data_IF_683807552447
#
_entry.id   IF_683807552447
#
_cell.length_a   1.000
_cell.length_b   1.000
_cell.length_c   1.000
_cell.angle_alpha   90.00
_cell.angle_beta   90.00
_cell.angle_gamma   90.00
#
_symmetry.space_group_name_H-M   'P 1'
#
loop_
_entity.id
_entity.type
_entity.pdbx_description
1 polymer ?
#
# COMPACT_ATOMS: atom_id res chain seq x y z
N UNK A 1 -16.42 -5.65 3.90
CA UNK A 1 -16.49 -4.66 4.77
C UNK A 1 -15.81 -3.54 4.47
N UNK A 2 -16.71 -2.32 3.80
CA UNK A 2 -16.19 -1.10 3.09
C UNK A 2 -16.50 -0.30 4.59
N UNK A 3 -16.37 0.34 5.46
CA UNK A 3 -16.41 1.57 5.64
C UNK A 3 -17.32 3.01 5.35
N UNK A 4 -18.07 3.59 5.95
CA UNK A 4 -19.00 4.73 4.74
C UNK A 4 -17.65 5.86 4.47
N UNK A 5 -16.77 6.04 4.63
CA UNK A 5 -15.51 6.72 4.33
C UNK A 5 -15.11 6.21 2.74
N UNK A 6 -14.94 5.49 2.62
CA UNK A 6 -14.23 4.74 1.42
C UNK A 6 -12.18 4.95 1.97
N UNK A 7 -11.94 4.65 2.78
CA UNK A 7 -11.03 4.44 3.48
C UNK A 7 -10.48 2.69 4.01
N UNK A 8 -9.84 2.32 3.28
CA UNK A 8 -9.57 1.18 3.50
C UNK A 8 -8.58 0.94 5.05
N UNK A 9 -9.63 -0.01 6.16
CA UNK A 9 -8.85 -0.16 7.49
C UNK A 9 -7.46 -0.74 7.82
N UNK A 10 -7.15 -1.42 6.52
CA UNK A 10 -5.92 -1.93 6.23
C UNK A 10 -5.72 -2.66 4.89
N UNK A 11 -4.35 -2.08 4.62
CA UNK A 11 -3.13 -2.75 3.52
C UNK A 11 -3.02 -3.57 3.39
N UNK A 12 -4.07 -5.03 2.42
CA UNK A 12 -4.21 -5.87 2.54
C UNK A 12 -2.98 -7.01 1.36
N UNK A 13 -2.65 -7.92 1.29
CA UNK A 13 -1.66 -8.31 0.51
C UNK A 13 -2.10 -8.50 -0.93
N UNK A 14 -3.16 -9.02 -0.97
CA UNK A 14 -4.61 -9.19 -2.25
C UNK A 14 -4.25 -7.52 -2.96
N UNK A 15 -5.00 -6.12 -2.16
CA UNK A 15 -4.52 -4.94 -2.22
C UNK A 15 -2.97 -4.49 -3.38
N UNK A 16 -2.33 -5.39 -2.44
CA UNK A 16 -0.79 -5.23 -3.24
C UNK A 16 -0.76 -5.86 -4.66
N UNK A 17 -1.16 -7.02 -4.55
CA UNK A 17 -0.92 -7.94 -5.96
C UNK A 17 -2.33 -7.32 -6.97
N UNK A 18 -3.16 -6.77 -6.88
CA UNK A 18 -3.89 -6.08 -7.41
C UNK A 18 -3.21 -5.09 -8.09
N UNK A 19 -2.45 -4.56 -7.72
CA UNK A 19 -1.51 -3.39 -8.38
C UNK A 19 -0.24 -3.83 -9.11
N UNK A 20 -1.15 -3.33 -10.47
CA UNK A 20 -0.42 -3.92 -11.97
C UNK A 20 1.42 -3.33 -12.04
N UNK A 21 2.08 -4.15 -12.59
CA UNK A 21 3.36 -3.66 -13.03
C UNK A 21 3.64 -2.53 -13.60
N UNK A 22 4.23 -1.67 -13.18
CA UNK A 22 4.73 -0.23 -13.69
C UNK A 22 3.27 0.88 -13.12
N UNK A 23 1.91 0.41 -12.24
CA UNK A 23 1.19 1.19 -11.81
C UNK A 23 1.13 1.33 -10.38
N UNK A 24 0.30 2.46 -10.46
CA UNK A 24 1.02 3.26 -9.07
C UNK A 24 -0.83 3.22 -8.31
N UNK A 25 -1.10 2.51 -7.19
CA UNK A 25 -1.80 2.62 -6.30
C UNK A 25 -2.05 3.76 -5.15
N UNK A 26 -2.82 4.52 -4.57
CA UNK A 26 -3.00 5.17 -3.62
C UNK A 26 -3.80 4.64 -2.48
N UNK A 27 -3.46 4.04 -1.52
CA UNK A 27 -4.03 3.88 -0.36
C UNK A 27 -4.85 5.16 1.12
N UNK A 28 -6.30 4.84 1.26
CA UNK A 28 -5.99 5.88 2.14
C UNK A 28 -6.36 5.07 3.61
N UNK A 29 -5.46 5.24 4.52
CA UNK A 29 -5.52 4.50 5.80
C UNK A 29 -6.02 5.11 7.18
N UNK A 30 -6.51 4.51 8.32
CA UNK A 30 -7.55 5.23 9.28
C UNK A 30 -6.33 6.06 9.93
N UNK A 31 -4.96 5.61 10.02
CA UNK A 31 -4.21 6.33 11.09
C UNK A 31 -2.27 5.97 10.54
N UNK A 32 -1.64 6.66 11.29
CA UNK A 32 -0.02 6.89 10.88
C UNK A 32 0.36 5.68 10.88
N UNK A 33 0.12 4.48 11.74
CA UNK A 33 -0.01 3.58 12.45
C UNK A 33 0.00 2.27 11.43
N UNK A 34 -1.45 2.71 10.61
CA UNK A 34 -1.78 1.68 9.72
C UNK A 34 -0.94 1.76 8.20
N UNK A 35 -0.22 2.88 8.33
CA UNK A 35 0.88 3.40 6.85
C UNK A 35 1.75 2.99 7.30
N UNK A 36 2.44 2.75 8.44
CA UNK A 36 3.61 1.82 8.81
C UNK A 36 3.45 0.80 9.08
N UNK A 37 2.26 -0.04 9.04
CA UNK A 37 2.11 -1.36 8.78
C UNK A 37 1.65 -1.56 7.41
N UNK A 38 1.25 -0.90 6.86
CA UNK A 38 1.24 -1.13 5.00
C UNK A 38 2.39 -0.92 4.13
N UNK A 39 3.77 -0.30 4.73
CA UNK A 39 4.56 -0.12 4.42
C UNK A 39 5.86 -1.29 4.80
N UNK A 40 5.78 -1.78 6.18
CA UNK A 40 6.34 -3.03 6.59
C UNK A 40 5.55 -4.00 5.25
N UNK A 41 4.70 -4.23 5.55
CA UNK A 41 4.01 -5.45 4.56
C UNK A 41 4.46 -5.54 3.11
N UNK A 42 4.62 -4.25 2.65
CA UNK A 42 4.76 -4.17 1.06
C UNK A 42 6.56 -4.32 0.78
N UNK A 43 7.15 -4.03 1.64
CA UNK A 43 8.64 -3.95 1.93
C UNK A 43 8.88 -5.58 2.01
N UNK A 44 8.30 -6.62 2.87
CA UNK A 44 8.14 -7.93 2.50
C UNK A 44 7.90 -8.86 1.46
N UNK A 45 6.80 -8.02 0.81
CA UNK A 45 6.02 -8.71 -0.06
C UNK A 45 7.29 -8.39 -1.43
N UNK A 46 7.79 -7.32 -1.32
CA UNK A 46 8.64 -7.11 -2.88
C UNK A 46 9.49 -8.18 -2.84
N UNK A 47 9.90 -9.01 -1.91
CA UNK A 47 11.01 -10.20 -2.01
C UNK A 47 10.01 -11.58 -2.48
N UNK A 48 8.99 -11.68 -1.70
CA UNK A 48 7.73 -12.78 -1.99
C UNK A 48 7.67 -12.59 -3.71
N UNK A 49 7.29 -11.73 -4.34
CA UNK A 49 6.97 -11.06 -5.35
C UNK A 49 7.64 -11.22 -6.61
N UNK A 50 8.59 -10.99 -6.61
CA UNK A 50 10.39 -10.86 -7.36
C UNK A 50 10.05 -9.41 -7.37
N UNK A 51 9.46 -8.12 -7.33
CA UNK A 51 9.16 -7.01 -8.01
C UNK A 51 9.81 -6.03 -7.06
N UNK A 52 9.77 -4.54 -7.41
CA UNK A 52 10.59 -3.44 -6.46
C UNK A 52 9.10 -2.56 -6.29
N UNK A 53 8.69 -2.54 -4.95
CA UNK A 53 8.01 -1.63 -4.50
C UNK A 53 8.26 -0.57 -3.99
N UNK A 54 8.15 1.13 -5.06
CA UNK A 54 8.02 1.99 -3.61
C UNK A 54 7.08 2.61 -3.39
N UNK A 55 7.30 2.81 -2.00
CA UNK A 55 6.15 3.42 -1.27
C UNK A 55 6.79 4.59 -0.52
N UNK A 56 5.78 6.14 -1.00
CA UNK A 56 5.38 6.69 -0.06
C UNK A 56 4.20 7.55 0.47
N UNK A 57 4.59 7.63 1.66
CA UNK A 57 3.81 7.68 2.92
C UNK A 57 3.47 9.31 3.19
N UNK A 58 2.26 9.54 3.21
CA UNK A 58 1.36 11.30 3.65
C UNK A 58 0.94 10.62 5.30
N UNK A 59 1.79 11.01 6.11
CA UNK A 59 1.27 11.50 7.58
C UNK A 59 -0.15 12.50 7.55
N UNK A 60 -0.24 13.40 7.10
CA UNK A 60 -0.79 14.21 7.15
C UNK A 60 -2.25 13.93 6.40
N UNK A 61 -2.52 13.39 5.43
CA UNK A 61 -3.31 12.92 4.71
C UNK A 61 -3.76 11.37 5.14
N UNK A 62 -3.16 10.68 5.97
CA UNK A 62 -2.76 9.30 6.33
C UNK A 62 -3.34 8.26 5.08
N UNK A 63 -2.41 9.05 3.95
CA UNK A 63 -2.07 8.15 2.75
C UNK A 63 -0.87 7.78 2.54
N UNK A 64 -1.22 6.49 2.13
CA UNK A 64 -0.12 5.14 1.55
C UNK A 64 0.32 4.77 -0.39
N UNK A 65 1.13 5.92 -1.03
CA UNK A 65 1.08 5.76 -2.13
C UNK A 65 2.05 4.16 -2.94
N UNK A 66 1.70 3.31 -3.34
CA UNK A 66 2.49 2.57 -3.65
C UNK A 66 2.53 2.49 -4.93
N UNK A 67 3.99 2.22 -5.62
CA UNK A 67 3.91 1.72 -7.02
C UNK A 67 5.00 0.32 -7.49
N UNK A 68 4.19 -0.10 -8.01
CA UNK A 68 4.95 -1.76 -8.18
C UNK A 68 5.92 -1.46 -9.53
N UNK A 69 6.95 -1.42 -9.31
CA UNK A 69 7.90 -1.53 -10.57
C UNK A 69 8.51 -3.37 -10.75
N UNK A 70 8.82 -2.95 -12.04
CA UNK A 70 9.71 -3.85 -12.91
C UNK A 70 10.66 -4.48 -12.01
N UNK A 71 11.28 -5.52 -11.99
CA UNK A 71 12.99 -5.58 -11.23
C UNK A 71 13.76 -5.44 -12.59
#
# INVERSE_FOLDING_TARGET
>A
MADETGKAIKLTRDDLRSIDVGKTKTFYLPDAKACDNGKALTYQFQNLMGCKFSVKTDYTANTLTITRNAI
#
